data_IF_365283166407
#
_entry.id   IF_365283166407
#
_cell.length_a   1.000
_cell.length_b   1.000
_cell.length_c   1.000
_cell.angle_alpha   90.00
_cell.angle_beta   90.00
_cell.angle_gamma   90.00
#
_symmetry.space_group_name_H-M   'P 1'
#
loop_
_entity.id
_entity.type
_entity.pdbx_description
1 polymer ?
#
# COMPACT_ATOMS: atom_id res chain seq x y z
N UNK A 1 -4.01 -3.31 26.66
CA UNK A 1 -3.06 -4.37 25.63
C UNK A 1 -2.86 -3.22 24.87
N UNK A 2 -1.79 -2.60 24.56
CA UNK A 2 -1.08 -1.97 23.72
C UNK A 2 -0.84 -2.55 22.15
N UNK A 3 -2.25 -2.22 21.45
CA UNK A 3 -2.08 -3.24 20.26
C UNK A 3 -1.29 -2.78 19.29
N UNK A 4 -0.23 -3.55 18.43
CA UNK A 4 0.82 -3.18 17.22
C UNK A 4 -0.27 -2.87 16.67
N UNK A 5 -0.63 -1.88 16.16
CA UNK A 5 -1.40 -1.70 14.88
C UNK A 5 -0.63 -2.08 13.37
N UNK A 6 -0.84 -2.97 13.06
CA UNK A 6 -0.54 -3.66 11.48
C UNK A 6 -0.84 -2.99 10.08
N UNK A 7 0.39 -2.56 9.43
CA UNK A 7 0.13 -1.70 8.28
C UNK A 7 0.78 -2.47 7.13
N UNK A 8 0.23 -2.91 5.76
CA UNK A 8 0.55 -3.98 4.87
C UNK A 8 0.83 -2.76 3.56
N UNK A 9 1.94 -2.35 3.42
CA UNK A 9 1.98 -1.69 2.08
C UNK A 9 3.00 -2.29 0.99
N UNK A 10 2.30 -2.09 -0.14
CA UNK A 10 2.71 -3.67 -1.40
C UNK A 10 2.57 -2.53 -2.68
N UNK A 11 3.78 -2.63 -3.60
CA UNK A 11 3.63 -2.39 -4.64
C UNK A 11 2.99 -3.10 -5.55
N UNK A 12 2.43 -2.87 -6.41
CA UNK A 12 1.91 -3.82 -7.87
C UNK A 12 1.86 -3.21 -9.11
N UNK A 13 2.81 -3.98 -10.27
CA UNK A 13 2.14 -3.56 -11.41
C UNK A 13 1.32 -4.17 -11.95
N UNK A 14 0.40 -3.13 -12.86
CA UNK A 14 -0.67 -3.30 -13.32
C UNK A 14 -0.41 -3.57 -14.66
N UNK A 15 -0.43 -4.44 -15.59
CA UNK A 15 -0.57 -4.47 -16.83
C UNK A 15 -2.15 -4.40 -17.54
N UNK A 16 -2.37 -3.72 -18.41
CA UNK A 16 -3.51 -3.50 -19.28
C UNK A 16 -3.05 -3.29 -20.48
N UNK A 17 -4.50 -3.47 -21.20
CA UNK A 17 -4.49 -3.46 -22.56
C UNK A 17 -4.39 -1.12 -22.90
N UNK A 18 -3.40 -0.88 -23.60
CA UNK A 18 -3.09 0.65 -23.40
C UNK A 18 -4.46 1.63 -24.47
N UNK A 19 -5.35 1.07 -24.53
CA UNK A 19 -6.42 1.76 -25.50
C UNK A 19 -7.50 1.56 -24.20
N UNK A 20 -7.27 0.88 -23.11
CA UNK A 20 -8.21 1.12 -22.03
C UNK A 20 -7.83 1.68 -20.78
N UNK A 21 -6.34 1.72 -20.38
CA UNK A 21 -6.02 2.64 -19.26
C UNK A 21 -6.75 3.67 -18.71
N UNK A 22 -7.11 4.62 -19.69
CA UNK A 22 -8.44 5.76 -19.04
C UNK A 22 -9.33 5.50 -18.47
N UNK A 23 -10.14 4.06 -18.68
CA UNK A 23 -10.92 3.52 -18.06
C UNK A 23 -10.52 2.31 -16.91
N UNK A 24 -9.52 1.79 -17.05
CA UNK A 24 -9.04 1.37 -15.79
C UNK A 24 -8.82 2.25 -14.66
N UNK A 25 -8.43 3.38 -15.25
CA UNK A 25 -7.85 4.57 -14.08
C UNK A 25 -8.83 4.53 -12.81
N UNK A 26 -10.12 4.87 -13.85
CA UNK A 26 -11.44 5.30 -13.40
C UNK A 26 -12.05 4.33 -12.48
N UNK A 27 -11.74 2.88 -13.21
CA UNK A 27 -12.10 1.98 -11.78
C UNK A 27 -11.03 1.72 -10.90
N UNK A 28 -10.15 1.64 -10.82
CA UNK A 28 -9.08 1.79 -9.78
C UNK A 28 -9.08 2.96 -8.97
N UNK A 29 -9.52 3.98 -8.52
CA UNK A 29 -10.18 5.27 -8.30
C UNK A 29 -10.67 4.70 -7.28
N UNK A 30 -11.63 4.34 -7.64
CA UNK A 30 -12.87 3.47 -6.80
C UNK A 30 -12.48 2.70 -5.62
N UNK A 31 -11.49 2.12 -5.28
CA UNK A 31 -10.89 1.44 -4.69
C UNK A 31 -9.79 2.31 -3.54
N UNK A 32 -10.51 2.49 -2.25
CA UNK A 32 -9.63 3.62 -1.60
C UNK A 32 -8.58 3.74 -1.26
N UNK A 33 -8.28 2.30 -1.20
CA UNK A 33 -6.87 1.77 -0.19
C UNK A 33 -5.62 1.36 -1.88
N UNK A 34 -6.10 2.27 -2.79
CA UNK A 34 -5.36 2.21 -3.89
C UNK A 34 -4.89 3.18 -4.47
N UNK A 35 -3.64 3.55 -4.92
CA UNK A 35 -2.82 4.77 -5.20
C UNK A 35 -2.17 5.03 -6.56
N UNK A 36 -2.56 5.45 -7.72
CA UNK A 36 -1.38 5.36 -9.07
C UNK A 36 -0.33 6.32 -8.73
N UNK A 37 1.01 5.67 -8.64
CA UNK A 37 2.24 6.58 -8.87
C UNK A 37 2.68 6.45 -10.20
N UNK A 38 2.45 6.20 -11.01
CA UNK A 38 3.07 6.08 -12.27
C UNK A 38 2.05 5.13 -13.65
N UNK A 39 2.33 5.88 -14.78
CA UNK A 39 2.08 4.87 -15.90
C UNK A 39 2.74 5.10 -16.79
N UNK A 40 2.64 4.28 -18.27
CA UNK A 40 3.40 4.31 -19.29
C UNK A 40 2.57 3.97 -20.87
N UNK A 41 3.10 4.30 -21.88
CA UNK A 41 2.02 4.32 -23.00
C UNK A 41 1.76 3.11 -23.60
N UNK A 42 2.40 2.08 -23.07
CA UNK A 42 2.11 0.85 -23.11
C UNK A 42 1.33 0.02 -22.40
N UNK A 43 0.67 0.44 -21.66
CA UNK A 43 -0.50 -0.32 -20.88
C UNK A 43 -0.14 -0.50 -19.17
N UNK A 44 1.51 0.08 -18.69
CA UNK A 44 1.75 -0.47 -17.39
C UNK A 44 1.42 0.62 -16.74
N UNK A 45 1.04 0.01 -15.25
CA UNK A 45 0.68 1.04 -14.28
C UNK A 45 1.45 0.76 -12.86
N UNK A 46 2.09 1.79 -12.20
CA UNK A 46 2.63 1.14 -10.77
C UNK A 46 1.42 1.78 -9.87
N UNK A 47 1.03 1.10 -9.05
CA UNK A 47 -0.01 1.50 -8.01
C UNK A 47 0.50 1.09 -6.46
N UNK A 48 0.32 1.87 -5.29
CA UNK A 48 0.21 1.23 -4.08
C UNK A 48 -0.83 0.55 -3.77
N UNK A 49 -0.96 -0.13 -2.56
CA UNK A 49 -2.26 -0.24 -1.76
C UNK A 49 -1.59 -0.54 0.26
N UNK A 50 -2.41 0.36 0.39
CA UNK A 50 -2.18 0.16 2.13
C UNK A 50 -3.52 -0.14 2.64
N UNK A 51 -2.90 -1.94 3.46
CA UNK A 51 -3.57 -2.38 4.14
C UNK A 51 -4.12 -2.86 5.31
N UNK A 52 -4.99 -2.88 6.24
CA UNK A 52 -4.88 -3.30 7.97
C UNK A 52 -3.95 -5.17 7.97
N UNK A 53 -4.14 -5.94 6.34
CA UNK A 53 -4.05 -7.10 6.73
C UNK A 53 -4.03 -8.00 5.59
N UNK A 54 -2.89 -8.99 5.43
CA UNK A 54 -2.40 -9.30 3.98
C UNK A 54 -3.90 -9.88 3.14
N UNK A 55 -4.49 -11.08 3.50
CA UNK A 55 -5.83 -11.34 3.19
C UNK A 55 -6.80 -10.03 2.44
N UNK A 56 -6.62 -8.91 2.37
CA UNK A 56 -7.22 -7.40 1.96
C UNK A 56 -6.55 -7.61 0.43
N UNK A 57 -4.99 -7.28 0.63
CA UNK A 57 -4.52 -7.09 -0.64
C UNK A 57 -4.57 -8.70 -1.51
N UNK A 58 -4.53 -9.58 -1.12
CA UNK A 58 -4.89 -10.52 -2.51
C UNK A 58 -6.40 -10.65 -2.88
N UNK A 59 -7.19 -10.20 -2.10
CA UNK A 59 -8.26 -9.58 -2.54
C UNK A 59 -8.36 -8.47 -3.18
N UNK A 60 -8.41 -7.21 -3.15
CA UNK A 60 -7.92 -6.28 -4.28
C UNK A 60 -7.12 -6.89 -5.50
N UNK A 61 -6.09 -7.73 -5.49
CA UNK A 61 -5.51 -8.51 -6.55
C UNK A 61 -6.61 -9.45 -7.37
N UNK A 62 -7.15 -9.57 -6.77
CA UNK A 62 -8.04 -10.99 -7.49
C UNK A 62 -8.92 -9.99 -8.15
N UNK A 63 -9.65 -8.83 -7.53
CA UNK A 63 -10.66 -8.08 -8.10
C UNK A 63 -10.34 -7.13 -8.92
N UNK A 64 -8.66 -6.72 -9.41
CA UNK A 64 -8.25 -6.04 -10.87
C UNK A 64 -7.59 -7.37 -11.18
N UNK A 65 -7.60 -8.10 -11.19
CA UNK A 65 -7.56 -9.03 -12.34
C UNK A 65 -8.57 -9.99 -13.16
N UNK A 66 -9.93 -9.25 -12.88
CA UNK A 66 -10.92 -9.93 -12.98
C UNK A 66 -11.62 -9.14 -14.31
N UNK A 67 -11.04 -7.39 -13.87
CA UNK A 67 -11.13 -6.08 -14.95
C UNK A 67 -10.95 -6.68 -16.40
N UNK A 68 -11.76 -6.83 -17.49
CA UNK A 68 -11.77 -7.28 -18.65
C UNK A 68 -10.35 -6.86 -19.79
N UNK A 69 -10.49 -5.49 -19.06
CA UNK A 69 -8.87 -4.77 -19.75
C UNK A 69 -7.58 -5.11 -18.84
N UNK A 70 -7.60 -5.92 -17.85
CA UNK A 70 -6.46 -6.18 -17.23
C UNK A 70 -5.57 -7.44 -17.85
N UNK A 71 -4.32 -7.54 -18.19
CA UNK A 71 -3.55 -8.54 -18.89
C UNK A 71 -3.11 -9.38 -17.84
N UNK A 72 -2.63 -8.50 -16.66
CA UNK A 72 -1.56 -9.14 -15.44
C UNK A 72 -1.36 -8.26 -13.86
N UNK A 73 -1.39 -8.77 -12.77
CA UNK A 73 -1.07 -7.90 -12.06
C UNK A 73 -0.03 -8.57 -11.20
N UNK A 74 1.23 -7.92 -10.97
CA UNK A 74 2.37 -8.49 -10.30
C UNK A 74 2.56 -7.65 -8.96
N UNK A 75 2.19 -8.45 -7.74
CA UNK A 75 3.46 -7.58 -6.82
C UNK A 75 4.85 -7.60 -6.95
N UNK A 76 5.14 -6.11 -7.20
CA UNK A 76 6.84 -6.46 -7.01
C UNK A 76 6.95 -5.51 -5.73
N UNK A 77 7.07 -5.37 -4.83
CA UNK A 77 7.28 -5.32 -3.57
C UNK A 77 6.29 -5.19 -2.39
N UNK A 78 6.30 -5.63 -0.74
CA UNK A 78 5.94 -6.01 0.29
C UNK A 78 6.63 -5.43 1.06
N UNK A 79 5.75 -4.80 2.47
CA UNK A 79 6.50 -4.06 3.68
C UNK A 79 5.62 -3.97 4.78
N UNK A 80 5.76 -4.66 6.06
CA UNK A 80 4.92 -4.66 6.97
C UNK A 80 5.64 -3.92 7.83
N UNK A 81 4.32 -2.87 8.21
CA UNK A 81 5.17 -1.91 9.55
C UNK A 81 4.13 -2.45 10.57
N UNK A 82 4.46 -1.83 11.55
CA UNK A 82 4.41 -2.25 13.05
C UNK A 82 4.31 -0.83 13.97
N UNK A 83 2.99 0.17 14.10
CA UNK A 83 3.01 1.14 15.29
C UNK A 83 3.39 0.58 16.46
N UNK A 84 4.91 0.83 16.48
CA UNK A 84 5.71 1.02 17.90
C UNK A 84 5.25 1.83 18.40
N UNK A 85 3.93 1.87 19.49
CA UNK A 85 3.79 3.14 20.38
C UNK A 85 4.78 4.03 20.64
N UNK A 86 5.18 5.42 20.36
CA UNK A 86 6.11 6.61 20.54
C UNK A 86 6.04 6.13 22.04
N UNK A 87 6.86 5.67 22.78
CA UNK A 87 6.95 5.60 24.51
C UNK A 87 7.27 7.25 24.57
N UNK A 88 6.75 8.18 25.11
CA UNK A 88 6.88 8.98 25.55
C UNK A 88 8.34 8.94 26.33
N UNK A 89 9.22 9.78 25.38
CA UNK A 89 10.49 10.18 26.48
C UNK A 89 10.02 10.53 27.89
N UNK A 90 9.84 10.30 28.73
CA UNK A 90 9.63 11.02 30.22
C UNK A 90 11.21 10.24 30.98
N UNK A 91 11.38 11.62 31.21
CA UNK A 91 12.47 11.87 32.07
C UNK A 91 13.81 11.04 32.37
N UNK A 92 15.08 11.46 32.55
CA UNK A 92 15.20 12.49 33.73
C UNK A 92 16.82 13.43 34.25
N UNK A 93 16.39 14.92 33.65
CA UNK A 93 17.68 15.54 34.05
C UNK A 93 17.29 15.79 35.82
N UNK A 94 17.67 15.29 36.38
CA UNK A 94 18.09 15.45 38.15
C UNK A 94 19.15 16.19 38.07
N UNK A 95 18.95 16.79 38.53
CA UNK A 95 20.13 17.92 39.23
C UNK A 95 20.50 17.09 40.60
N UNK A 96 21.64 16.16 40.31
CA UNK A 96 22.51 16.17 41.41
C UNK A 96 23.67 15.41 41.58
N UNK A 97 24.61 16.28 41.58
CA UNK A 97 26.21 15.75 41.81
C UNK A 97 26.83 16.80 42.26
N UNK A 98 27.49 17.23 43.62
CA UNK A 98 28.03 18.31 44.28
C UNK A 98 29.51 17.38 44.01
N UNK A 99 30.22 18.59 44.22
CA UNK A 99 31.38 18.60 45.04
C UNK A 99 32.45 20.07 44.74
#
# INVERSE_FOLDING_TARGET
MSGNHEVHISSLVIHARPEQLTTLKTALAEIPQLEIYGENAEGKLVVVLETQTHGFITTIIDQINQLPSVLSVVMVYHQIEFDEPMMAQSTQSSLEGAL
#
